data_IF_367257833553
#
_entry.id   IF_367257833553
#
_cell.length_a   1.000
_cell.length_b   1.000
_cell.length_c   1.000
_cell.angle_alpha   90.00
_cell.angle_beta   90.00
_cell.angle_gamma   90.00
#
_symmetry.space_group_name_H-M   'P 1'
#
loop_
_entity.id
_entity.type
_entity.pdbx_description
1 polymer ?
#
# COMPACT_ATOMS: atom_id res chain seq x y z
N UNK A 1 24.42 -14.64 6.21
CA UNK A 1 23.82 -13.91 6.38
C UNK A 1 22.06 -14.48 5.52
N UNK A 2 21.36 -15.10 6.60
CA UNK A 2 19.79 -15.21 6.18
C UNK A 2 19.29 -13.70 6.10
N UNK A 3 18.37 -13.37 5.16
CA UNK A 3 18.48 -12.58 4.72
C UNK A 3 15.89 -12.68 5.46
N UNK A 4 16.07 -12.11 6.62
CA UNK A 4 14.64 -12.13 7.36
C UNK A 4 13.74 -11.37 6.25
N UNK A 5 13.25 -12.75 5.74
CA UNK A 5 12.17 -12.19 4.61
C UNK A 5 10.46 -11.83 5.03
N UNK A 6 11.04 -10.25 5.29
CA UNK A 6 10.01 -9.45 5.46
C UNK A 6 8.54 -9.33 4.29
N UNK A 7 7.67 -9.84 5.07
CA UNK A 7 6.12 -9.75 3.54
C UNK A 7 5.82 -7.95 3.27
N UNK A 8 4.89 -8.18 2.28
CA UNK A 8 4.56 -6.74 1.69
C UNK A 8 3.67 -6.19 2.56
N UNK A 9 3.19 -7.19 3.52
CA UNK A 9 1.86 -6.99 4.50
C UNK A 9 2.08 -6.01 5.75
N UNK A 10 3.66 -6.14 5.70
CA UNK A 10 4.54 -5.27 7.41
C UNK A 10 4.69 -3.75 6.09
N UNK A 11 4.34 -3.57 5.01
CA UNK A 11 5.17 -2.32 4.35
C UNK A 11 4.09 -1.13 4.81
N UNK A 12 4.28 -0.19 4.67
CA UNK A 12 3.73 0.82 5.21
C UNK A 12 2.72 1.20 3.86
N UNK A 13 3.27 0.66 2.38
CA UNK A 13 2.47 1.62 1.53
C UNK A 13 1.62 0.10 0.70
N UNK A 14 1.07 -0.85 1.58
CA UNK A 14 -0.20 -1.86 1.49
C UNK A 14 -0.84 -0.70 2.24
N UNK A 15 -2.20 -0.74 1.86
CA UNK A 15 -3.15 -0.19 2.09
C UNK A 15 -4.57 -1.37 1.79
N UNK A 16 -5.72 -1.14 2.28
CA UNK A 16 -7.00 -1.78 2.02
C UNK A 16 -7.42 -1.02 1.07
N UNK A 17 -7.89 -1.18 -0.16
CA UNK A 17 -8.77 -0.34 -1.28
C UNK A 17 -10.17 -0.72 -1.11
N UNK A 18 -10.91 0.18 -0.63
CA UNK A 18 -12.13 -0.35 -0.67
C UNK A 18 -13.24 0.20 -1.68
N UNK A 19 -13.60 -1.00 -2.71
CA UNK A 19 -14.21 -0.35 -3.57
C UNK A 19 -15.72 -0.43 -3.14
N UNK A 20 -16.29 -0.83 -4.45
CA UNK A 20 -18.37 -0.86 -3.97
C UNK A 20 -18.99 -2.02 -3.16
N UNK A 21 -18.25 -2.92 -3.85
CA UNK A 21 -18.65 -4.44 -3.75
C UNK A 21 -17.48 -5.26 -2.76
N UNK A 22 -16.15 -4.80 -3.00
CA UNK A 22 -14.81 -5.39 -2.47
C UNK A 22 -14.06 -4.49 -1.73
N UNK A 23 -13.23 -5.36 -1.04
CA UNK A 23 -11.86 -5.20 -0.98
C UNK A 23 -10.49 -5.52 -0.89
N UNK A 24 -9.57 -4.74 -1.41
CA UNK A 24 -8.53 -5.17 -2.05
C UNK A 24 -7.77 -4.93 -1.55
N UNK A 25 -6.56 -5.30 -1.28
CA UNK A 25 -5.28 -5.19 -1.24
C UNK A 25 -4.17 -4.34 -2.25
N UNK A 26 -3.55 -2.92 -2.09
CA UNK A 26 -3.60 -2.31 -3.26
C UNK A 26 -1.76 -1.85 -2.72
N UNK A 27 -0.48 -1.54 -3.36
CA UNK A 27 0.45 -0.86 -3.17
C UNK A 27 0.27 0.63 -3.89
N UNK A 28 0.23 1.72 -3.04
CA UNK A 28 0.35 3.07 -2.93
C UNK A 28 1.83 3.17 -3.63
N UNK A 29 2.79 2.95 -3.23
CA UNK A 29 4.50 3.14 -3.60
C UNK A 29 4.14 4.30 -5.07
N UNK A 30 3.50 3.79 -6.17
CA UNK A 30 2.98 4.35 -7.43
C UNK A 30 2.72 6.05 -7.78
N UNK A 31 2.00 6.43 -6.45
CA UNK A 31 1.46 7.59 -6.18
C UNK A 31 2.84 8.58 -5.02
N UNK A 32 3.44 9.25 -6.30
CA UNK A 32 4.17 10.41 -5.86
C UNK A 32 4.42 11.21 -4.20
N UNK A 33 2.82 11.43 -3.73
CA UNK A 33 2.91 12.17 -2.52
C UNK A 33 3.09 10.99 -1.81
N UNK A 34 2.68 9.83 -1.80
CA UNK A 34 3.18 8.84 -0.79
C UNK A 34 4.25 8.13 -0.85
N UNK A 35 4.84 7.99 -2.17
CA UNK A 35 6.34 7.27 -2.64
C UNK A 35 7.23 8.34 -1.26
N UNK A 36 7.44 9.83 -1.77
CA UNK A 36 7.89 10.80 -1.37
C UNK A 36 8.04 11.37 0.26
N UNK A 37 6.89 10.04 0.93
CA UNK A 37 6.27 10.14 2.18
C UNK A 37 5.92 11.75 2.22
N UNK A 38 5.59 13.08 1.39
CA UNK A 38 5.13 14.03 1.64
C UNK A 38 3.95 14.18 2.30
N UNK A 39 3.12 12.73 2.15
CA UNK A 39 1.42 12.84 2.26
C UNK A 39 1.68 11.14 3.15
N UNK A 40 0.70 11.16 4.77
CA UNK A 40 0.97 9.90 5.42
C UNK A 40 0.31 8.85 4.65
N UNK A 41 0.66 7.61 4.60
CA UNK A 41 -0.30 6.91 3.68
C UNK A 41 -1.31 6.01 4.55
N UNK A 42 -2.47 6.36 4.16
CA UNK A 42 -3.53 5.71 5.24
C UNK A 42 -3.88 4.04 5.13
N UNK A 43 -4.38 3.63 6.09
CA UNK A 43 -4.49 2.55 5.74
C UNK A 43 -5.47 2.06 5.01
N UNK A 44 -6.43 2.41 4.64
CA UNK A 44 -7.65 2.30 4.26
C UNK A 44 -7.61 3.21 3.04
N UNK A 45 -8.00 3.18 1.79
CA UNK A 45 -7.94 4.22 0.80
C UNK A 45 -9.46 3.50 0.11
N UNK A 46 -11.00 5.13 -0.29
CA UNK A 46 -11.82 4.22 -1.30
C UNK A 46 -10.79 4.64 -2.94
N UNK A 47 -11.56 3.22 -3.51
CA UNK A 47 -11.23 2.91 -5.03
C UNK A 47 -11.43 4.05 -6.15
N UNK A 48 -12.41 5.06 -5.34
CA UNK A 48 -12.98 6.10 -6.55
C UNK A 48 -12.04 6.69 -6.16
N UNK A 49 -11.35 7.30 -5.39
CA UNK A 49 -10.38 8.63 -4.97
C UNK A 49 -8.78 8.11 -5.16
N UNK A 50 -8.30 7.15 -5.64
CA UNK A 50 -7.49 6.16 -6.69
C UNK A 50 -8.19 7.10 -7.47
N UNK A 51 -8.90 5.96 -8.07
CA UNK A 51 -9.64 6.51 -9.65
C UNK A 51 -9.60 7.91 -9.95
N UNK A 52 -9.97 8.52 -9.29
CA UNK A 52 -9.65 9.94 -9.56
C UNK A 52 -8.17 10.47 -9.44
N UNK A 53 -7.07 10.13 -9.10
CA UNK A 53 -5.93 10.41 -8.76
C UNK A 53 -5.27 9.91 -9.90
N UNK A 54 -5.13 8.61 -10.18
CA UNK A 54 -4.39 7.76 -11.01
C UNK A 54 -5.13 7.38 -12.27
N UNK A 55 -6.31 7.57 -12.78
CA UNK A 55 -7.32 7.04 -13.29
C UNK A 55 -7.37 5.24 -13.22
N UNK A 56 -8.02 4.30 -13.99
CA UNK A 56 -8.41 3.52 -14.05
C UNK A 56 -7.54 2.48 -14.18
N UNK A 57 -6.23 2.81 -14.75
CA UNK A 57 -5.24 1.91 -15.16
C UNK A 57 -4.31 1.97 -14.12
N UNK A 58 -4.17 3.12 -13.82
CA UNK A 58 -3.16 3.06 -12.39
C UNK A 58 -3.90 2.48 -11.19
N UNK A 59 -5.16 2.97 -11.11
CA UNK A 59 -5.90 1.80 -10.13
C UNK A 59 -5.46 0.26 -10.15
N UNK A 60 -5.42 -0.51 -11.56
CA UNK A 60 -5.04 -1.99 -11.74
C UNK A 60 -3.76 -1.86 -11.32
N UNK A 61 -3.46 -1.26 -11.73
CA UNK A 61 -1.27 -1.57 -11.46
C UNK A 61 -1.07 -1.38 -9.74
N UNK A 62 -2.04 -0.22 -9.42
CA UNK A 62 -1.97 -0.54 -7.87
C UNK A 62 -2.36 -1.93 -7.00
N UNK A 63 -3.58 -1.93 -7.69
CA UNK A 63 -4.40 -3.81 -7.18
C UNK A 63 -3.22 -4.97 -7.43
N UNK A 64 -2.72 -4.86 -8.91
CA UNK A 64 -1.54 -5.66 -9.32
C UNK A 64 -0.45 -5.81 -8.57
N UNK A 65 -0.05 -4.93 -8.05
CA UNK A 65 1.50 -4.72 -6.84
C UNK A 65 1.37 -5.69 -5.50
N UNK A 66 -0.02 -4.89 -5.42
CA UNK A 66 -0.82 -5.22 -3.76
C UNK A 66 -1.82 -6.62 -4.15
N UNK A 67 -1.45 -7.75 -4.82
CA UNK A 67 -2.07 -8.72 -4.75
C UNK A 67 -1.30 -9.77 -4.17
N UNK A 68 -0.78 -9.78 -3.28
CA UNK A 68 0.35 -10.76 -2.87
C UNK A 68 0.61 -10.31 -1.63
N UNK A 69 -0.15 -9.98 -0.64
CA UNK A 69 0.52 -9.01 0.63
C UNK A 69 1.32 -9.97 1.52
N UNK A 70 0.91 -11.65 1.09
CA UNK A 70 2.15 -12.46 2.02
C UNK A 70 2.97 -12.87 1.27
N UNK A 71 3.67 -12.44 -0.07
CA UNK A 71 5.19 -12.89 -0.49
C UNK A 71 5.93 -11.17 -0.17
N UNK A 72 7.10 -11.95 0.25
CA UNK A 72 8.24 -11.02 0.08
C UNK A 72 8.23 -9.35 -0.16
N UNK A 73 8.74 -8.59 0.60
CA UNK A 73 8.00 -7.10 -0.32
C UNK A 73 9.29 -7.03 -0.90
N UNK A 74 9.12 -5.86 -1.81
CA UNK A 74 9.92 -5.47 -2.73
C UNK A 74 10.93 -4.71 -2.50
N UNK A 75 11.86 -4.18 -3.46
CA UNK A 75 12.84 -3.19 -2.83
C UNK A 75 12.45 -1.81 -2.06
N UNK A 76 10.79 -1.56 -2.32
CA UNK A 76 10.80 -0.25 -1.87
C UNK A 76 10.22 -0.58 -0.70
N UNK A 77 10.32 -1.44 0.56
CA UNK A 77 9.82 -2.18 1.56
C UNK A 77 10.12 -0.61 2.42
N UNK A 78 8.65 -0.07 3.23
CA UNK A 78 9.14 0.75 4.33
C UNK A 78 8.17 0.13 5.62
N UNK A 79 8.47 0.08 6.81
CA UNK A 79 7.91 -0.65 7.93
C UNK A 79 6.68 0.26 8.50
N UNK A 80 5.85 -0.41 8.58
CA UNK A 80 5.01 0.43 9.38
C UNK A 80 4.90 1.12 10.56
N UNK A 81 5.01 2.59 10.45
CA UNK A 81 4.87 3.16 11.84
C UNK A 81 4.32 2.62 12.78
N UNK A 82 4.94 1.79 13.73
CA UNK A 82 3.56 1.23 14.92
C UNK A 82 3.35 2.48 15.19
N UNK A 83 2.07 3.17 15.47
CA UNK A 83 1.45 4.11 16.33
C UNK A 83 2.05 3.80 18.00
N UNK A 84 3.11 4.35 18.16
CA UNK A 84 3.77 3.60 19.74
C UNK A 84 2.21 4.42 20.49
N UNK A 85 1.30 3.48 20.89
CA UNK A 85 0.75 3.66 21.61
C UNK A 85 1.14 4.11 22.83
N UNK A 86 1.10 5.33 23.39
CA UNK A 86 0.84 6.02 24.58
C UNK A 86 0.46 5.28 25.21
N UNK A 87 1.33 5.12 26.34
CA UNK A 87 0.76 4.16 27.96
C UNK A 87 -0.21 5.35 27.88
#
# INVERSE_FOLDING_TARGET
MRRKLIPCNACMFLVSIVGREETRPGCVVSITEYATLQKRVPQTILALELMQRVGKKGLQEIINRGAAPDKNACGMFRPKLRDKKRD
#
